data_IF_921929450409
#
_entry.id   IF_921929450409
#
_cell.length_a   1.000
_cell.length_b   1.000
_cell.length_c   1.000
_cell.angle_alpha   90.00
_cell.angle_beta   90.00
_cell.angle_gamma   90.00
#
_symmetry.space_group_name_H-M   'P 1'
#
loop_
_entity.id
_entity.type
_entity.pdbx_description
1 polymer ?
#
# COMPACT_ATOMS: atom_id res chain seq x y z
N UNK A 1 -56.84 -37.07 -35.23
CA UNK A 1 -56.38 -36.17 -35.07
C UNK A 1 -56.02 -36.62 -33.94
N UNK A 2 -54.34 -35.93 -34.00
CA UNK A 2 -53.99 -36.16 -32.62
C UNK A 2 -52.64 -35.29 -33.42
N UNK A 3 -52.11 -34.17 -32.69
CA UNK A 3 -50.79 -33.56 -32.79
C UNK A 3 -49.68 -34.50 -32.08
N UNK A 4 -48.51 -34.10 -32.94
CA UNK A 4 -47.62 -34.68 -32.25
C UNK A 4 -46.56 -33.70 -32.54
N UNK A 5 -45.85 -33.20 -31.21
CA UNK A 5 -45.06 -31.81 -31.59
C UNK A 5 -43.89 -32.60 -31.48
N UNK A 6 -42.94 -32.26 -31.97
CA UNK A 6 -41.00 -32.55 -31.84
C UNK A 6 -40.63 -31.13 -32.18
N UNK A 7 -40.81 -30.79 -30.77
CA UNK A 7 -39.95 -29.09 -30.74
C UNK A 7 -38.82 -29.45 -30.29
N UNK A 8 -37.84 -29.04 -31.22
CA UNK A 8 -36.32 -28.70 -30.76
C UNK A 8 -35.75 -27.99 -29.36
N UNK A 9 -34.89 -28.59 -28.88
CA UNK A 9 -34.01 -27.66 -27.92
C UNK A 9 -33.33 -26.63 -28.50
N UNK A 10 -33.70 -25.56 -28.03
CA UNK A 10 -33.16 -24.62 -28.16
C UNK A 10 -32.97 -23.42 -26.91
N UNK A 11 -32.32 -23.97 -25.98
CA UNK A 11 -31.45 -23.44 -24.76
C UNK A 11 -31.85 -21.38 -24.75
N UNK A 12 -32.71 -21.45 -23.69
CA UNK A 12 -32.56 -20.57 -22.90
C UNK A 12 -32.61 -20.49 -21.34
N UNK A 13 -31.49 -20.43 -20.75
CA UNK A 13 -31.62 -19.77 -19.44
C UNK A 13 -32.36 -19.94 -18.46
N UNK A 14 -32.52 -20.87 -17.74
CA UNK A 14 -33.32 -20.53 -16.27
C UNK A 14 -32.20 -21.81 -15.40
N UNK A 15 -30.89 -20.90 -14.69
CA UNK A 15 -30.34 -21.31 -13.33
C UNK A 15 -30.69 -19.90 -12.74
N UNK A 16 -32.16 -20.07 -12.13
CA UNK A 16 -32.38 -19.37 -10.84
C UNK A 16 -32.44 -20.16 -9.77
N UNK A 17 -31.87 -20.42 -8.62
CA UNK A 17 -31.79 -20.51 -7.30
C UNK A 17 -30.61 -20.99 -6.71
N UNK A 18 -30.72 -20.42 -5.51
CA UNK A 18 -29.45 -20.48 -4.51
C UNK A 18 -28.25 -19.35 -4.54
N UNK A 19 -28.38 -18.38 -4.04
CA UNK A 19 -27.88 -18.02 -2.34
C UNK A 19 -28.27 -16.63 -2.45
N UNK A 20 -29.22 -16.50 -1.80
CA UNK A 20 -29.83 -15.32 -0.95
C UNK A 20 -28.97 -15.60 0.78
N UNK A 21 -27.84 -15.15 0.88
CA UNK A 21 -26.80 -15.10 2.24
C UNK A 21 -28.17 -14.11 2.38
N UNK A 22 -28.97 -13.83 3.41
CA UNK A 22 -29.32 -12.83 4.43
C UNK A 22 -28.06 -12.35 4.97
N UNK A 23 -27.40 -11.11 4.48
CA UNK A 23 -26.99 -10.40 5.48
C UNK A 23 -27.40 -9.32 5.75
N UNK A 24 -27.60 -8.71 6.96
CA UNK A 24 -28.16 -7.62 7.46
C UNK A 24 -28.39 -6.41 6.62
N UNK A 25 -29.16 -5.90 6.45
CA UNK A 25 -29.34 -4.26 6.22
C UNK A 25 -29.13 -3.55 7.23
N UNK A 26 -27.57 -2.71 6.44
CA UNK A 26 -27.16 -1.39 7.68
C UNK A 26 -26.12 -0.83 7.14
N UNK A 27 -25.58 -0.73 5.70
CA UNK A 27 -25.38 0.08 4.91
C UNK A 27 -25.50 0.13 3.55
N UNK A 28 -26.37 0.83 3.17
CA UNK A 28 -26.46 0.91 1.90
C UNK A 28 -25.29 1.48 0.99
N UNK A 29 -24.68 0.98 0.05
CA UNK A 29 -23.29 1.48 -0.90
C UNK A 29 -24.08 2.60 -1.25
N UNK A 30 -23.08 4.16 -1.30
CA UNK A 30 -23.52 4.69 -2.53
C UNK A 30 -22.99 4.75 -3.86
N UNK A 31 -21.92 4.00 -3.60
CA UNK A 31 -20.88 3.35 -5.00
C UNK A 31 -19.80 2.38 -4.75
N UNK A 32 -19.63 1.55 -5.58
CA UNK A 32 -17.79 0.77 -5.67
C UNK A 32 -17.53 0.74 -6.36
N UNK A 33 -15.75 1.12 -6.18
CA UNK A 33 -14.74 1.96 -7.01
C UNK A 33 -13.46 0.56 -7.37
N UNK A 34 -13.19 0.24 -8.43
CA UNK A 34 -11.46 0.16 -8.35
C UNK A 34 -10.40 0.95 -8.55
N UNK A 35 -9.33 0.65 -8.19
CA UNK A 35 -7.95 1.58 -8.48
C UNK A 35 -7.95 1.50 -9.75
N UNK A 36 -7.27 2.09 -10.58
CA UNK A 36 -6.59 2.05 -12.34
C UNK A 36 -5.09 2.41 -11.86
N UNK A 37 -4.76 1.39 -12.48
CA UNK A 37 -3.42 1.74 -12.65
C UNK A 37 -2.14 0.85 -12.06
N UNK A 38 -2.28 -0.09 -10.79
CA UNK A 38 -1.65 -1.19 -10.33
C UNK A 38 -1.73 -2.55 -11.21
N UNK A 39 -1.04 -2.90 -11.61
CA UNK A 39 -0.38 -4.28 -12.30
C UNK A 39 -1.36 -5.39 -11.46
N UNK A 40 -1.91 -6.24 -10.93
CA UNK A 40 -2.12 -7.33 -10.61
C UNK A 40 -2.61 -7.38 -9.41
N UNK A 41 -3.04 -5.66 -9.05
CA UNK A 41 -3.69 -5.68 -7.76
C UNK A 41 -5.15 -5.39 -8.20
N UNK A 42 -6.06 -6.24 -7.38
CA UNK A 42 -7.61 -6.12 -7.14
C UNK A 42 -7.94 -5.80 -6.24
N UNK A 43 -8.08 -3.93 -6.51
CA UNK A 43 -9.06 -3.36 -4.75
C UNK A 43 -10.19 -3.00 -5.44
N UNK A 44 -10.71 -2.93 -4.19
CA UNK A 44 -12.36 -2.38 -4.38
C UNK A 44 -12.63 -1.35 -3.43
N UNK A 45 -12.95 -0.23 -3.37
CA UNK A 45 -13.47 0.69 -2.68
C UNK A 45 -15.10 0.87 -2.37
N UNK A 46 -15.70 0.51 -1.00
CA UNK A 46 -16.93 1.01 -1.03
C UNK A 46 -17.33 2.16 -0.21
N UNK A 47 -18.00 3.14 -0.79
CA UNK A 47 -18.90 4.22 0.36
C UNK A 47 -19.75 4.17 0.29
N UNK A 48 -19.89 4.53 1.57
CA UNK A 48 -21.79 4.05 2.23
C UNK A 48 -22.13 5.29 2.25
N UNK A 49 -23.61 5.30 2.72
CA UNK A 49 -24.56 6.67 2.81
C UNK A 49 -24.07 7.43 4.33
N UNK A 50 -23.49 6.42 5.01
CA UNK A 50 -23.12 7.16 6.09
C UNK A 50 -21.86 8.04 6.49
N UNK A 51 -21.48 8.59 5.12
CA UNK A 51 -19.70 8.88 5.23
C UNK A 51 -18.85 8.37 5.46
N UNK A 52 -19.35 6.76 5.59
CA UNK A 52 -17.83 5.28 5.56
C UNK A 52 -17.58 5.43 4.34
N UNK A 53 -16.08 4.60 4.44
CA UNK A 53 -15.81 3.71 3.24
C UNK A 53 -15.27 2.37 3.92
N UNK A 54 -15.21 1.67 3.43
CA UNK A 54 -14.66 0.06 3.10
C UNK A 54 -13.75 -0.14 2.04
N UNK A 55 -12.42 -0.87 2.17
CA UNK A 55 -11.52 -1.05 1.07
C UNK A 55 -10.84 -1.98 1.63
N UNK A 56 -10.86 -2.86 0.33
CA UNK A 56 -9.70 -4.36 0.08
C UNK A 56 -8.85 -4.14 -1.46
N UNK A 57 -7.72 -4.88 -0.85
CA UNK A 57 -7.09 -4.80 -1.99
C UNK A 57 -6.44 -5.97 -1.53
N UNK A 58 -6.27 -6.86 -3.11
CA UNK A 58 -5.68 -8.45 -2.88
C UNK A 58 -4.73 -8.51 -4.23
N UNK A 59 -3.86 -8.93 -3.39
CA UNK A 59 -2.23 -9.03 -4.19
C UNK A 59 -2.01 -10.41 -4.22
N UNK A 60 -2.72 -11.16 -5.01
CA UNK A 60 -2.40 -13.01 -4.96
C UNK A 60 -2.64 -13.33 -3.74
N UNK A 61 -1.37 -13.62 -2.94
CA UNK A 61 -1.08 -14.38 -1.82
C UNK A 61 -1.73 -13.58 -0.67
N UNK A 62 -2.37 -12.14 -0.71
CA UNK A 62 -1.95 -11.40 0.16
C UNK A 62 -3.28 -10.92 -0.12
N UNK A 63 -4.48 -10.75 1.21
CA UNK A 63 -5.70 -10.00 1.52
C UNK A 63 -4.94 -8.57 2.02
N UNK A 64 -5.94 -7.13 2.10
CA UNK A 64 -5.41 -6.22 2.34
C UNK A 64 -6.63 -5.86 2.60
N UNK A 65 -6.90 -4.54 3.48
CA UNK A 65 -8.17 -3.68 3.70
C UNK A 65 -8.25 -2.47 4.70
N UNK A 66 -8.76 -1.80 4.58
CA UNK A 66 -8.86 -0.62 5.92
C UNK A 66 -10.11 0.09 5.49
N UNK A 67 -10.51 0.67 7.15
CA UNK A 67 -12.15 1.47 6.61
C UNK A 67 -11.49 3.03 7.30
N UNK A 68 -12.76 3.79 7.51
CA UNK A 68 -12.72 5.01 7.20
C UNK A 68 -13.90 5.69 7.41
N UNK A 69 -13.40 7.17 7.28
CA UNK A 69 -14.54 8.17 6.73
C UNK A 69 -14.04 8.97 5.68
N UNK A 70 -15.29 9.45 4.80
CA UNK A 70 -14.51 10.12 3.29
C UNK A 70 -15.36 11.80 3.43
N UNK A 71 -15.13 12.19 2.97
CA UNK A 71 -15.72 13.83 2.55
C UNK A 71 -15.38 13.99 1.14
N UNK A 72 -16.37 14.64 0.52
CA UNK A 72 -15.93 15.14 -0.78
C UNK A 72 -16.42 16.52 -1.15
N UNK A 73 -14.78 16.99 -1.41
CA UNK A 73 -14.28 18.29 -1.54
C UNK A 73 -14.58 19.04 -3.03
N UNK A 74 -15.52 19.48 -3.32
CA UNK A 74 -15.57 19.71 -4.91
C UNK A 74 -15.99 18.48 -6.07
N UNK A 75 -15.44 18.18 -6.76
CA UNK A 75 -14.65 16.90 -7.55
C UNK A 75 -14.09 15.79 -6.81
N UNK A 76 -13.79 16.09 -5.85
CA UNK A 76 -12.33 15.68 -4.88
C UNK A 76 -13.20 14.67 -4.27
N UNK A 77 -12.91 13.02 -3.90
CA UNK A 77 -13.03 12.20 -2.65
C UNK A 77 -12.01 12.29 -1.49
N UNK A 78 -12.33 12.42 -0.57
CA UNK A 78 -11.17 12.23 0.48
C UNK A 78 -11.03 11.85 1.42
N UNK A 79 -10.11 10.65 1.56
CA UNK A 79 -9.87 9.12 2.58
C UNK A 79 -9.23 9.56 3.74
N UNK A 80 -10.28 9.47 5.03
CA UNK A 80 -9.67 9.36 6.05
C UNK A 80 -9.51 7.82 6.98
N UNK A 81 -8.42 6.57 7.00
CA UNK A 81 -8.73 5.91 7.45
C UNK A 81 -8.84 5.92 9.24
N UNK A 82 -10.07 5.11 9.63
CA UNK A 82 -10.30 5.01 10.93
C UNK A 82 -8.85 4.86 12.54
N UNK A 83 -8.10 4.11 11.75
CA UNK A 83 -7.30 3.99 12.29
C UNK A 83 -5.72 4.39 11.35
N UNK A 84 -5.25 5.33 12.00
CA UNK A 84 -3.55 5.72 11.62
C UNK A 84 -2.61 4.96 12.74
N UNK A 85 -2.06 4.18 11.51
CA UNK A 85 -0.95 3.62 11.55
C UNK A 85 0.52 4.27 12.20
N UNK A 86 0.63 3.85 13.57
CA UNK A 86 1.71 4.84 14.32
C UNK A 86 2.87 4.31 13.68
N UNK A 87 3.32 5.26 13.30
CA UNK A 87 4.94 4.89 12.20
C UNK A 87 5.70 4.25 13.35
N UNK A 88 6.23 2.67 13.41
CA UNK A 88 6.32 1.93 14.20
C UNK A 88 8.03 1.88 13.71
N UNK A 89 7.67 1.79 12.69
CA UNK A 89 9.06 1.05 12.35
C UNK A 89 10.13 2.32 11.77
N UNK A 90 11.73 2.01 12.12
CA UNK A 90 12.72 2.95 12.68
C UNK A 90 13.58 2.39 12.12
N UNK A 91 14.93 3.63 12.14
CA UNK A 91 15.69 3.61 11.36
C UNK A 91 17.14 3.22 13.12
N UNK A 92 18.16 2.64 13.08
CA UNK A 92 18.85 2.41 13.90
C UNK A 92 20.26 2.43 13.29
N UNK A 93 21.08 3.55 14.06
CA UNK A 93 22.50 3.76 13.79
C UNK A 93 22.80 3.17 14.59
N UNK A 94 24.02 1.94 13.86
CA UNK A 94 25.09 0.78 15.04
C UNK A 94 26.21 2.09 15.18
N UNK A 95 26.87 0.95 15.88
CA UNK A 95 28.50 1.16 15.80
C UNK A 95 29.03 1.11 14.29
N UNK A 96 30.05 1.93 14.63
CA UNK A 96 30.49 2.74 12.80
C UNK A 96 32.30 2.05 13.21
N UNK A 97 32.30 0.45 12.16
CA UNK A 97 33.61 -0.14 11.74
C UNK A 97 34.17 1.41 10.43
N UNK A 98 35.50 1.46 10.87
CA UNK A 98 36.67 2.17 9.47
C UNK A 98 36.41 1.67 8.11
N UNK A 99 34.97 1.97 7.49
CA UNK A 99 35.11 1.42 6.35
C UNK A 99 33.79 2.30 5.32
N UNK A 100 34.14 2.70 4.00
CA UNK A 100 33.82 3.40 3.79
C UNK A 100 32.42 3.02 2.39
N UNK A 101 31.66 2.08 2.47
CA UNK A 101 30.80 2.07 2.54
C UNK A 101 29.61 1.40 3.48
N UNK A 102 28.16 2.27 3.21
CA UNK A 102 27.26 1.53 4.35
C UNK A 102 26.35 0.44 3.90
N UNK A 103 26.59 -0.44 5.39
CA UNK A 103 25.96 -1.38 5.94
C UNK A 103 24.59 -1.60 5.98
N UNK A 104 23.64 -2.16 5.39
CA UNK A 104 21.96 -1.78 5.94
C UNK A 104 21.66 -3.46 6.25
N UNK A 105 21.04 -3.35 7.03
CA UNK A 105 20.51 -4.68 7.36
C UNK A 105 18.92 -4.40 7.51
N UNK A 106 17.52 -4.97 7.10
CA UNK A 106 16.32 -5.00 7.38
C UNK A 106 15.96 -6.45 7.98
N UNK A 107 15.49 -6.18 9.40
CA UNK A 107 14.48 -6.72 10.20
C UNK A 107 13.21 -6.65 10.69
N UNK A 108 12.87 -7.37 10.88
CA UNK A 108 11.09 -7.45 11.33
C UNK A 108 11.20 -7.52 13.05
N UNK A 109 10.52 -6.68 13.19
CA UNK A 109 10.07 -6.07 14.87
C UNK A 109 9.53 -7.06 15.31
N UNK A 110 8.59 -8.03 14.94
CA UNK A 110 7.32 -8.69 15.32
C UNK A 110 7.54 -10.02 16.13
N UNK A 111 8.70 -10.31 15.86
CA UNK A 111 9.32 -11.76 16.91
C UNK A 111 10.40 -10.54 18.47
N UNK A 112 9.38 -10.63 19.41
CA UNK A 112 9.94 -9.39 20.56
C UNK A 112 11.39 -9.66 20.78
N UNK A 113 11.64 -10.92 20.36
CA UNK A 113 13.51 -11.25 20.62
C UNK A 113 13.68 -11.28 19.33
N UNK A 114 13.46 -11.87 18.65
CA UNK A 114 14.46 -12.52 17.63
C UNK A 114 14.79 -12.21 16.12
N UNK A 115 14.13 -10.43 16.02
CA UNK A 115 14.71 -9.67 15.37
C UNK A 115 14.77 -10.33 13.71
N UNK A 116 14.24 -11.11 13.01
CA UNK A 116 14.41 -11.48 11.89
C UNK A 116 14.48 -10.81 10.44
N UNK A 117 15.73 -11.17 10.13
CA UNK A 117 15.63 -10.61 8.81
C UNK A 117 14.84 -10.88 8.05
N UNK A 118 14.70 -9.85 6.98
CA UNK A 118 13.11 -10.22 6.08
C UNK A 118 13.63 -9.37 4.40
N UNK A 119 13.68 -9.85 3.70
CA UNK A 119 14.10 -8.87 2.57
C UNK A 119 13.14 -8.48 2.24
N UNK A 120 13.64 -7.26 1.81
CA UNK A 120 13.33 -5.64 1.31
C UNK A 120 14.00 -5.35 0.26
N UNK A 121 12.69 -3.86 -0.14
CA UNK A 121 13.35 -3.14 -1.26
C UNK A 121 13.59 -2.07 -0.96
N UNK A 122 14.73 -1.66 -1.43
CA UNK A 122 15.19 -0.09 -0.43
C UNK A 122 15.51 0.74 -1.88
N UNK A 123 15.13 1.88 -2.25
CA UNK A 123 14.58 2.84 -2.62
C UNK A 123 16.07 4.48 -1.94
N UNK A 124 16.93 4.53 -2.49
CA UNK A 124 17.80 5.80 -2.43
C UNK A 124 17.92 6.66 -3.44
N UNK A 125 18.17 8.06 -2.45
CA UNK A 125 18.30 9.15 -3.71
C UNK A 125 19.84 9.47 -2.44
N UNK A 126 20.34 10.11 -3.70
CA UNK A 126 22.44 10.60 -3.40
C UNK A 126 22.34 11.99 -3.70
N UNK A 127 22.68 13.04 -2.98
CA UNK A 127 23.28 13.88 -3.27
C UNK A 127 23.11 14.54 -4.64
N UNK A 128 23.67 13.79 -5.61
CA UNK A 128 23.56 14.32 -6.57
C UNK A 128 22.46 13.93 -7.40
N UNK A 129 20.96 13.83 -7.32
CA UNK A 129 20.02 13.57 -7.80
C UNK A 129 20.05 12.40 -8.24
N UNK A 130 21.03 11.62 -8.41
CA UNK A 130 20.40 10.25 -8.78
C UNK A 130 19.64 9.29 -7.71
N UNK A 131 18.49 8.09 -8.45
CA UNK A 131 17.90 7.78 -7.60
C UNK A 131 18.32 6.07 -7.76
N UNK A 132 18.57 5.04 -7.39
CA UNK A 132 18.28 3.61 -7.46
C UNK A 132 17.46 3.14 -6.30
N UNK A 133 16.82 1.73 -6.81
CA UNK A 133 16.04 0.99 -6.02
C UNK A 133 17.31 -0.45 -6.30
N UNK A 134 17.48 -1.46 -5.04
CA UNK A 134 18.09 -1.80 -4.74
C UNK A 134 17.14 -3.24 -4.07
N UNK A 135 17.52 -4.34 -4.28
CA UNK A 135 16.72 -5.42 -3.32
C UNK A 135 18.19 -5.76 -2.14
N UNK A 136 17.67 -6.41 -0.96
CA UNK A 136 18.75 -6.96 0.39
C UNK A 136 18.40 -8.19 -0.31
N UNK A 137 19.43 -9.04 0.05
CA UNK A 137 19.29 -10.67 -0.21
C UNK A 137 18.72 -11.24 0.88
N UNK A 138 18.18 -12.55 0.54
CA UNK A 138 17.38 -13.35 1.49
C UNK A 138 17.78 -13.10 3.10
N UNK A 139 19.03 -12.33 3.47
CA UNK A 139 19.05 -12.40 5.15
C UNK A 139 18.81 -11.03 5.36
N UNK A 140 18.17 -9.95 4.38
CA UNK A 140 17.27 -8.79 4.22
C UNK A 140 18.68 -7.39 4.59
N UNK A 141 19.75 -8.08 4.31
CA UNK A 141 21.04 -7.22 3.99
C UNK A 141 21.84 -6.55 2.55
N UNK A 142 22.32 -5.38 2.76
CA UNK A 142 22.23 -4.49 1.17
C UNK A 142 23.84 -3.69 1.60
N UNK A 143 24.93 -3.81 0.87
CA UNK A 143 25.63 -3.08 0.47
C UNK A 143 25.96 -1.70 0.04
N UNK A 144 25.58 -0.58 0.37
CA UNK A 144 25.41 0.52 -0.41
C UNK A 144 26.71 1.02 -0.27
N UNK A 145 27.30 1.82 -1.80
CA UNK A 145 28.43 2.49 -1.68
C UNK A 145 28.25 4.37 -0.84
N UNK A 146 29.13 4.29 -0.38
CA UNK A 146 29.02 6.17 0.59
C UNK A 146 29.37 6.91 0.00
N UNK A 147 28.45 6.97 -1.22
CA UNK A 147 27.93 8.45 -1.64
C UNK A 147 26.91 8.98 -1.15
N UNK A 148 26.74 10.33 -0.29
CA UNK A 148 26.64 11.43 0.00
C UNK A 148 24.64 10.78 -0.06
N UNK A 149 24.27 9.78 0.39
CA UNK A 149 23.14 9.50 0.48
C UNK A 149 21.95 10.75 1.50
N UNK A 150 21.00 10.86 0.61
CA UNK A 150 20.17 12.16 1.40
C UNK A 150 18.93 11.56 1.81
N UNK A 151 18.43 10.47 0.95
CA UNK A 151 17.11 9.92 1.52
C UNK A 151 17.38 8.56 1.18
N UNK A 152 16.40 7.27 2.24
CA UNK A 152 15.95 6.01 2.09
C UNK A 152 14.66 5.59 2.79
N UNK A 153 14.33 4.94 1.56
CA UNK A 153 13.22 4.38 1.96
C UNK A 153 12.97 2.60 1.73
N UNK A 154 12.44 2.19 2.75
CA UNK A 154 12.97 0.80 2.91
C UNK A 154 11.52 0.19 2.67
N UNK A 155 10.83 -1.05 2.23
CA UNK A 155 9.93 -1.42 1.89
C UNK A 155 10.21 -3.23 1.72
N UNK A 156 8.87 -3.70 2.29
CA UNK A 156 8.66 -5.18 2.24
C UNK A 156 7.18 -5.31 2.75
N UNK A 157 6.40 -6.36 1.84
CA UNK A 157 5.35 -6.53 1.52
C UNK A 157 4.93 -7.24 3.28
N UNK A 158 3.76 -6.44 3.76
CA UNK A 158 3.10 -6.62 5.01
C UNK A 158 3.87 -5.98 6.00
N UNK A 159 4.37 -4.92 5.77
CA UNK A 159 5.33 -3.99 6.88
C UNK A 159 5.14 -2.95 6.35
N UNK A 160 5.17 -1.66 7.32
CA UNK A 160 5.23 -0.35 7.58
C UNK A 160 6.34 -0.03 7.12
N UNK A 161 6.45 0.81 5.22
CA UNK A 161 7.88 1.27 5.34
C UNK A 161 8.52 1.94 5.69
N UNK A 162 9.83 2.15 6.01
CA UNK A 162 10.33 3.54 6.56
C UNK A 162 10.94 4.35 5.58
N UNK A 163 10.23 5.21 5.70
CA UNK A 163 11.14 6.91 4.76
C UNK A 163 11.79 8.08 5.82
N UNK A 164 13.00 7.45 5.29
CA UNK A 164 14.19 8.79 6.18
C UNK A 164 14.94 9.76 5.14
N UNK A 165 15.25 10.88 5.77
CA UNK A 165 15.88 12.09 5.22
C UNK A 165 17.20 12.23 6.35
N UNK A 166 18.71 11.46 5.21
CA UNK A 166 19.57 11.69 5.92
C UNK A 166 20.14 13.66 5.76
N UNK A 167 20.57 13.93 7.06
CA UNK A 167 21.09 15.26 6.67
C UNK A 167 22.58 14.90 6.91
N UNK A 168 22.66 13.75 8.16
CA UNK A 168 23.84 13.83 8.07
C UNK A 168 24.20 12.21 8.10
N UNK A 169 25.23 11.47 8.22
CA UNK A 169 25.53 9.99 8.05
C UNK A 169 26.32 9.76 9.15
N UNK A 170 25.31 9.22 11.01
CA UNK A 170 25.31 9.04 12.10
C UNK A 170 27.06 7.76 12.18
N UNK A 171 26.09 6.95 11.01
CA UNK A 171 26.84 5.53 10.92
C UNK A 171 27.14 4.75 10.02
N UNK A 172 27.73 4.17 9.58
CA UNK A 172 28.09 3.36 7.82
C UNK A 172 27.39 2.12 8.20
N UNK A 173 26.93 1.60 9.64
CA UNK A 173 25.99 0.46 9.85
C UNK A 173 24.78 0.86 10.19
N UNK A 174 23.83 0.31 9.27
CA UNK A 174 21.87 1.26 9.26
C UNK A 174 21.84 -0.24 9.52
N UNK A 175 20.70 -0.38 10.55
CA UNK A 175 19.40 -1.14 11.08
C UNK A 175 17.97 -0.72 10.75
N UNK A 176 17.83 -0.86 10.19
CA UNK A 176 15.73 -0.85 9.66
C UNK A 176 15.19 -1.76 10.29
N UNK A 177 14.47 -1.28 11.17
CA UNK A 177 13.45 -1.95 11.88
C UNK A 177 11.90 -1.78 11.14
N UNK A 178 11.49 -3.08 10.79
CA UNK A 178 10.35 -3.05 10.20
C UNK A 178 9.14 -3.48 10.96
N UNK A 179 7.97 -2.80 11.73
CA UNK A 179 7.23 -3.29 12.17
C UNK A 179 5.64 -3.66 11.14
N UNK A 180 5.80 -5.09 11.12
CA UNK A 180 4.41 -5.70 10.50
C UNK A 180 2.81 -4.84 11.06
N UNK A 181 2.17 -4.61 10.03
CA UNK A 181 1.21 -3.60 9.73
C UNK A 181 0.33 -4.64 10.44
N UNK A 182 -0.39 -4.72 11.72
CA UNK A 182 -1.41 -5.42 12.55
C UNK A 182 -2.69 -5.71 11.59
N UNK A 183 -2.50 -4.96 10.49
CA UNK A 183 -4.10 -5.13 9.24
C UNK A 183 -3.42 -5.38 8.57
N UNK A 184 -1.83 -5.37 7.55
CA UNK A 184 -1.23 -5.82 6.87
C UNK A 184 -2.00 -4.45 5.33
N UNK A 185 -2.37 -3.33 5.39
CA UNK A 185 -2.87 -2.59 4.95
C UNK A 185 -2.33 -0.91 4.91
N UNK A 186 -2.57 -0.70 3.36
CA UNK A 186 -3.32 0.39 2.59
C UNK A 186 -3.71 1.34 3.66
N UNK A 187 -3.04 2.55 4.40
CA UNK A 187 -3.67 3.30 4.71
C UNK A 187 -3.94 4.84 3.82
N UNK A 188 -5.05 5.67 3.93
CA UNK A 188 -5.84 6.75 3.58
C UNK A 188 -5.16 8.16 4.51
N UNK A 189 -4.32 8.81 4.30
CA UNK A 189 -4.27 10.12 5.09
C UNK A 189 -4.24 10.98 4.10
N UNK A 190 -5.74 11.35 4.23
CA UNK A 190 -6.03 12.97 3.66
C UNK A 190 -5.89 12.78 1.70
N UNK A 191 -5.77 11.65 1.37
CA UNK A 191 -5.43 11.40 -0.29
C UNK A 191 -6.49 11.83 -0.64
N UNK A 192 -6.27 12.50 -2.27
CA UNK A 192 -7.41 13.07 -2.52
C UNK A 192 -7.59 12.16 -4.19
N UNK A 193 -8.68 11.78 -4.56
CA UNK A 193 -8.68 10.83 -5.69
C UNK A 193 -9.88 11.62 -6.78
N UNK A 194 -10.09 11.64 -7.69
CA UNK A 194 -11.33 11.63 -9.07
C UNK A 194 -11.72 10.38 -9.32
N UNK A 195 -12.51 10.50 -9.39
CA UNK A 195 -13.94 9.36 -9.52
C UNK A 195 -13.61 9.52 -11.45
N UNK A 196 -13.42 8.48 -12.35
CA UNK A 196 -13.95 8.48 -13.45
C UNK A 196 -14.18 7.07 -14.03
N UNK A 197 -15.60 6.60 -14.25
CA UNK A 197 -16.02 5.40 -14.84
C UNK A 197 -16.11 4.26 -13.58
N UNK A 198 -16.46 4.49 -12.61
CA UNK A 198 -16.04 3.90 -11.51
C UNK A 198 -14.93 3.41 -11.14
N UNK A 199 -13.85 4.13 -11.42
CA UNK A 199 -12.33 4.26 -11.36
C UNK A 199 -12.12 4.90 -10.49
N UNK A 200 -11.02 4.87 -9.07
CA UNK A 200 -10.12 5.96 -8.70
C UNK A 200 -9.10 6.20 -9.54
N UNK A 201 -9.17 6.86 -9.27
CA UNK A 201 -7.43 8.08 -10.13
C UNK A 201 -7.07 9.09 -9.53
N UNK A 202 -5.61 8.20 -8.59
CA UNK A 202 -5.15 9.15 -7.93
C UNK A 202 -4.56 10.37 -8.60
N UNK A 203 -4.89 11.75 -8.05
CA UNK A 203 -4.68 12.93 -8.34
C UNK A 203 -3.39 13.15 -7.93
N UNK A 204 -2.39 12.48 -8.95
CA UNK A 204 -1.27 12.92 -9.25
C UNK A 204 -0.80 14.14 -9.37
N UNK A 205 -0.91 15.41 -8.11
CA UNK A 205 -0.67 16.42 -8.06
C UNK A 205 -0.42 17.49 -6.87
N UNK A 206 -0.45 16.93 -5.59
CA UNK A 206 0.92 17.48 -4.47
C UNK A 206 1.89 17.75 -5.23
N UNK A 207 1.88 18.54 -6.41
CA UNK A 207 3.61 19.32 -6.99
C UNK A 207 3.78 19.95 -5.48
N UNK A 208 5.25 19.88 -4.91
CA UNK A 208 5.44 20.51 -4.10
C UNK A 208 5.99 22.00 -4.96
N UNK A 209 5.17 22.45 -4.47
CA UNK A 209 5.21 24.11 -5.27
C UNK A 209 7.15 24.20 -4.76
N UNK A 210 7.66 24.54 -6.08
CA UNK A 210 9.16 25.20 -5.92
C UNK A 210 9.05 26.47 -5.53
N UNK A 211 8.99 26.84 -4.63
CA UNK A 211 9.67 28.85 -4.87
C UNK A 211 10.50 28.81 -5.51
N UNK A 212 10.78 29.43 -6.12
CA UNK A 212 12.17 30.12 -7.15
C UNK A 212 12.60 31.43 -6.26
N UNK A 213 13.14 31.35 -5.30
CA UNK A 213 13.73 32.86 -4.26
C UNK A 213 14.90 33.27 -5.82
N UNK A 214 14.68 34.98 -5.66
CA UNK A 214 15.66 35.53 -6.59
C UNK A 214 17.38 35.31 -6.84
#
# INVERSE_FOLDING_TARGET
MLVNLKNTISSCLIILLTTFSCGSTGDLALGTYTFSGKPNINSKLVLKKNNRFGYAEFNHMISLGTSGEFELIGKKLVLHSDTAETNSSTLEYLESDENSSINLEVISRDNVDNQQTVPATVHVIYKNGRQRTFRCNDKGALKLKNNDLISLEVKWIGYIPVKHSITELKSNNIRVVLVESSKGNTSFHAKKYVIKNNKLQEVSGDKRKLFRVR
#
